data_IF_487784156806
#
_entry.id   IF_487784156806
#
_cell.length_a   1.000
_cell.length_b   1.000
_cell.length_c   1.000
_cell.angle_alpha   90.00
_cell.angle_beta   90.00
_cell.angle_gamma   90.00
#
_symmetry.space_group_name_H-M   'P 1'
#
loop_
_entity.id
_entity.type
_entity.pdbx_description
1 polymer ?
#
# COMPACT_ATOMS: atom_id res chain seq x y z
N UNK A 1 -6.37 -13.50 2.44
CA UNK A 1 -5.64 -13.74 1.13
C UNK A 1 -4.21 -13.09 0.99
N UNK A 2 -2.88 -13.70 0.95
CA UNK A 2 -1.87 -13.44 1.02
C UNK A 2 -1.01 -11.84 -0.72
N UNK A 3 0.35 -11.59 -0.15
CA UNK A 3 0.99 -11.01 -1.05
C UNK A 3 1.07 -11.71 -2.44
N UNK A 4 1.10 -12.99 -1.95
CA UNK A 4 1.45 -14.11 -3.01
C UNK A 4 -0.03 -14.23 -3.83
N UNK A 5 -1.26 -14.53 -3.28
CA UNK A 5 -1.89 -13.45 -4.16
C UNK A 5 -2.12 -13.11 -4.99
N UNK A 6 -1.83 -11.58 -4.44
CA UNK A 6 -1.65 -10.49 -5.20
C UNK A 6 -0.93 -10.76 -5.97
N UNK A 7 0.21 -11.08 -5.94
CA UNK A 7 1.63 -11.20 -7.50
C UNK A 7 0.88 -11.71 -8.55
N UNK A 8 -0.08 -13.18 -8.20
CA UNK A 8 -0.53 -13.84 -9.02
C UNK A 8 -1.51 -12.98 -9.95
N UNK A 9 -2.35 -12.14 -10.03
CA UNK A 9 -3.37 -11.53 -10.19
C UNK A 9 -2.76 -10.60 -10.98
N UNK A 10 -1.97 -9.63 -10.13
CA UNK A 10 -1.14 -8.42 -11.47
C UNK A 10 0.55 -8.37 -10.71
N UNK A 11 1.21 -8.13 -11.79
CA UNK A 11 2.34 -7.79 -11.23
C UNK A 11 3.29 -6.29 -10.41
N UNK A 12 2.41 -5.71 -10.64
CA UNK A 12 2.48 -4.22 -10.70
C UNK A 12 1.23 -3.59 -9.81
N UNK A 13 1.53 -3.57 -8.51
CA UNK A 13 0.47 -3.22 -7.21
C UNK A 13 0.08 -1.66 -7.29
N UNK A 14 -0.96 -1.42 -6.63
CA UNK A 14 -0.47 0.32 -5.76
C UNK A 14 -0.21 0.01 -4.41
N UNK A 15 0.48 0.45 -3.97
CA UNK A 15 1.43 0.75 -2.63
C UNK A 15 0.36 0.41 -1.41
N UNK A 16 -1.32 0.70 -1.42
CA UNK A 16 -2.06 0.95 -0.47
C UNK A 16 -2.51 -0.27 -0.41
N UNK A 17 -2.71 -1.03 -1.87
CA UNK A 17 -3.50 -2.25 -1.68
C UNK A 17 -2.17 -3.65 -1.21
N UNK A 18 -0.93 -3.22 -1.58
CA UNK A 18 -0.01 -3.86 -0.61
C UNK A 18 0.17 -3.63 0.62
N UNK A 19 -0.18 -2.39 1.18
CA UNK A 19 -0.25 -2.44 2.66
C UNK A 19 -1.62 -3.00 3.62
N UNK A 20 -2.58 -2.81 2.44
CA UNK A 20 -3.62 -3.38 3.36
C UNK A 20 -3.47 -4.78 3.01
N UNK A 21 -3.04 -5.76 2.22
CA UNK A 21 -2.63 -7.32 2.00
C UNK A 21 -1.77 -7.33 3.67
N UNK A 22 -0.43 -6.76 3.42
CA UNK A 22 0.46 -6.28 4.12
C UNK A 22 -0.27 -6.37 5.70
N UNK A 23 -1.14 -5.79 6.25
CA UNK A 23 -1.40 -5.32 7.44
C UNK A 23 -2.67 -6.52 7.46
N UNK A 24 -3.34 -6.89 6.54
CA UNK A 24 -4.50 -8.20 6.94
C UNK A 24 -3.64 -9.06 7.21
N UNK A 25 -2.68 -9.42 6.69
CA UNK A 25 -1.34 -10.63 7.24
C UNK A 25 -1.23 -10.98 7.89
N UNK A 26 -0.77 -9.40 8.67
CA UNK A 26 -0.07 -8.97 9.82
C UNK A 26 -0.85 -9.06 11.36
N UNK A 27 -2.63 -8.67 11.04
CA UNK A 27 -3.52 -8.48 11.95
C UNK A 27 -3.77 -7.02 12.47
N UNK A 28 -2.94 -5.76 11.48
CA UNK A 28 -2.56 -4.43 11.89
C UNK A 28 -3.73 -4.14 11.27
N UNK A 29 -4.08 -3.19 11.87
CA UNK A 29 -5.05 -1.94 11.28
C UNK A 29 -4.23 -0.95 10.39
N UNK A 30 -4.75 -0.74 8.98
CA UNK A 30 -4.35 -0.58 7.58
C UNK A 30 -4.50 1.22 7.88
N UNK A 31 -5.66 1.85 8.37
CA UNK A 31 -6.42 2.62 8.14
C UNK A 31 -5.62 3.80 9.03
N UNK A 32 -4.62 2.97 9.89
CA UNK A 32 -3.32 4.81 10.00
C UNK A 32 -2.50 5.17 9.42
N UNK A 33 -2.81 6.21 8.74
CA UNK A 33 -2.06 6.89 7.76
C UNK A 33 -0.81 6.96 8.40
N UNK A 34 -0.31 7.10 9.62
CA UNK A 34 0.74 7.50 9.95
C UNK A 34 1.93 5.47 9.72
N UNK A 35 1.09 4.73 10.13
CA UNK A 35 1.88 3.29 9.78
C UNK A 35 2.03 3.18 8.03
N UNK A 36 1.30 4.04 7.14
CA UNK A 36 1.43 3.68 5.99
C UNK A 36 2.61 4.35 5.97
N UNK A 37 2.43 5.98 6.21
CA UNK A 37 4.05 6.61 6.03
C UNK A 37 5.21 6.22 6.28
N UNK A 38 5.35 5.34 7.44
CA UNK A 38 6.38 4.39 7.76
C UNK A 38 6.75 3.41 6.95
N UNK A 39 5.25 2.68 6.49
CA UNK A 39 5.68 1.83 5.50
C UNK A 39 6.65 2.36 4.16
N UNK A 40 5.90 3.00 3.75
CA UNK A 40 6.62 4.22 2.50
C UNK A 40 7.63 4.40 2.84
N UNK A 41 8.33 4.87 3.68
CA UNK A 41 9.67 5.77 3.89
C UNK A 41 10.67 4.38 4.33
N UNK A 42 10.31 3.27 4.66
CA UNK A 42 10.45 2.05 4.69
C UNK A 42 11.27 1.68 3.25
N UNK A 43 10.29 1.14 2.54
CA UNK A 43 10.44 0.80 1.01
C UNK A 43 11.55 2.30 0.34
N UNK A 44 11.60 3.05 0.54
CA UNK A 44 12.44 4.26 0.38
C UNK A 44 13.78 3.74 0.63
N UNK A 45 13.42 3.77 1.79
CA UNK A 45 15.25 3.56 2.90
C UNK A 45 16.13 1.96 2.13
N UNK A 46 14.84 1.40 1.47
CA UNK A 46 14.92 0.31 0.94
C UNK A 46 15.69 0.44 -0.72
N UNK A 47 15.93 1.76 -0.84
CA UNK A 47 15.88 1.45 -2.39
C UNK A 47 14.66 0.99 -3.70
N UNK A 48 13.43 0.57 -3.05
CA UNK A 48 12.81 0.03 -4.02
C UNK A 48 12.43 0.98 -5.28
N UNK A 49 12.76 0.21 -6.19
CA UNK A 49 12.06 0.82 -7.66
C UNK A 49 10.40 1.23 -7.57
N UNK A 50 10.11 2.24 -7.15
CA UNK A 50 8.66 2.48 -7.15
C UNK A 50 8.61 3.94 -7.71
N UNK A 51 7.11 3.82 -8.27
CA UNK A 51 6.69 5.33 -9.48
C UNK A 51 5.54 5.76 -8.82
N UNK A 52 5.95 6.69 -8.56
CA UNK A 52 4.78 7.40 -7.45
C UNK A 52 3.61 8.04 -8.81
N UNK A 53 2.29 7.55 -8.20
CA UNK A 53 1.47 8.07 -9.39
C UNK A 53 0.41 8.73 -8.83
N UNK A 54 -0.15 10.03 -9.38
CA UNK A 54 -1.47 10.78 -8.68
C UNK A 54 -2.76 9.77 -8.26
N UNK A 55 -2.58 9.79 -7.36
CA UNK A 55 -4.01 9.22 -6.67
C UNK A 55 -5.14 9.60 -7.04
N UNK A 56 -5.84 8.92 -8.62
CA UNK A 56 -6.83 9.06 -9.33
C UNK A 56 -8.15 7.81 -8.65
N UNK A 57 -8.51 7.66 -7.85
CA UNK A 57 -9.71 7.35 -7.26
C UNK A 57 -10.87 7.56 -8.07
N UNK A 58 -11.34 7.02 -8.88
CA UNK A 58 -12.93 7.07 -9.55
C UNK A 58 -13.77 7.00 -8.75
N UNK A 59 -14.76 7.57 -8.69
CA UNK A 59 -16.21 7.61 -7.55
C UNK A 59 -16.77 6.15 -7.30
N UNK A 60 -16.40 5.65 -8.16
CA UNK A 60 -17.25 4.14 -8.47
C UNK A 60 -16.42 3.20 -7.67
N UNK A 61 -15.33 2.98 -7.13
CA UNK A 61 -14.48 2.08 -6.14
C UNK A 61 -15.42 1.65 -4.84
N UNK A 62 -16.06 1.15 -4.74
CA UNK A 62 -17.35 0.58 -3.77
C UNK A 62 -16.61 -0.60 -3.30
N UNK A 63 -16.30 0.46 -1.72
CA UNK A 63 -16.60 -0.89 -0.48
C UNK A 63 -16.15 -2.18 -0.49
N UNK A 64 -14.89 -2.32 -0.60
CA UNK A 64 -14.15 -3.51 -0.47
C UNK A 64 -14.62 -4.15 0.89
N UNK A 65 -14.06 -5.53 0.92
CA UNK A 65 -15.13 -6.54 1.49
C UNK A 65 -14.25 -5.90 3.13
N UNK A 66 -13.28 -5.33 3.56
CA UNK A 66 -12.95 -4.95 4.21
C UNK A 66 -12.77 -3.54 5.49
N UNK A 67 -14.24 -3.37 5.46
CA UNK A 67 -15.28 -2.02 6.27
C UNK A 67 -14.39 -0.66 6.23
N UNK A 68 -13.38 -0.86 5.53
CA UNK A 68 -12.96 0.96 5.03
C UNK A 68 -12.64 0.97 3.91
N UNK A 69 -13.41 2.11 3.59
CA UNK A 69 -13.54 2.89 2.44
C UNK A 69 -11.54 2.82 1.79
N UNK A 70 -11.26 2.51 0.84
CA UNK A 70 -9.89 2.54 0.53
C UNK A 70 -9.63 3.85 -0.51
N UNK A 71 -10.82 4.54 -1.00
CA UNK A 71 -10.96 5.91 -0.96
C UNK A 71 -10.41 6.89 -0.20
N UNK A 72 -11.52 6.60 0.88
CA UNK A 72 -11.05 7.60 1.87
C UNK A 72 -9.96 7.65 2.81
N UNK A 73 -9.43 6.19 2.78
CA UNK A 73 -8.10 6.09 3.29
C UNK A 73 -6.90 7.01 2.24
N UNK A 74 -7.00 7.04 0.84
CA UNK A 74 -6.39 7.72 -0.02
C UNK A 74 -6.52 8.70 -0.07
N UNK A 75 -7.64 9.63 -0.03
CA UNK A 75 -8.00 10.66 0.10
C UNK A 75 -7.78 11.55 1.88
N UNK A 76 -7.53 11.37 2.56
CA UNK A 76 -6.71 11.42 4.02
C UNK A 76 -5.28 11.06 3.55
N UNK A 77 -4.55 10.33 2.89
CA UNK A 77 -3.21 10.35 2.53
C UNK A 77 -2.81 11.56 2.15
N UNK A 78 -3.64 12.27 0.46
CA UNK A 78 -3.63 13.25 -0.67
C UNK A 78 -3.31 14.24 0.14
N UNK A 79 -4.19 14.11 1.16
CA UNK A 79 -4.83 15.94 1.96
C UNK A 79 -2.92 15.81 3.15
N UNK A 80 -2.57 14.64 3.20
CA UNK A 80 -1.44 15.10 4.05
C UNK A 80 -0.50 15.38 3.27
N UNK A 81 -0.02 15.98 1.86
CA UNK A 81 0.63 16.10 0.85
C UNK A 81 1.96 16.43 1.34
N UNK A 82 2.20 14.93 2.35
CA UNK A 82 3.42 13.93 2.50
C UNK A 82 4.22 13.36 1.03
N UNK A 83 5.22 12.91 1.25
CA UNK A 83 6.13 12.11 0.07
C UNK A 83 5.44 10.94 0.41
N UNK A 84 5.23 10.13 1.79
CA UNK A 84 5.62 9.47 2.45
C UNK A 84 4.50 8.80 2.15
N UNK A 85 3.32 9.81 2.19
CA UNK A 85 1.58 9.36 1.87
C UNK A 85 1.21 9.48 0.59
N UNK A 86 1.86 9.83 -0.11
CA UNK A 86 2.05 9.60 -2.05
C UNK A 86 1.54 7.79 -1.84
N UNK A 87 0.90 7.87 -3.61
CA UNK A 87 0.48 6.43 -3.78
C UNK A 87 1.72 5.96 -5.18
N UNK A 88 2.63 4.88 -4.71
CA UNK A 88 3.26 4.35 -5.68
C UNK A 88 2.69 3.07 -5.80
N UNK A 89 3.48 2.92 -7.40
CA UNK A 89 3.49 1.25 -8.41
C UNK A 89 4.28 0.66 -7.50
N UNK A 90 4.38 -0.36 -7.14
CA UNK A 90 5.23 -1.35 -7.16
C UNK A 90 5.29 -2.58 -7.58
N UNK A 91 6.84 -3.04 -8.12
CA UNK A 91 6.39 -4.26 -8.66
C UNK A 91 6.68 -5.72 -7.93
N UNK A 92 5.72 -6.47 -7.47
CA UNK A 92 5.67 -7.53 -6.41
C UNK A 92 6.14 -8.92 -7.07
N UNK A 93 7.69 -8.78 -7.02
CA UNK A 93 8.54 -9.84 -7.26
C UNK A 93 9.32 -10.04 -6.02
N UNK A 94 10.06 -11.94 -6.11
CA UNK A 94 10.09 -12.35 -4.55
C UNK A 94 11.14 -11.58 -3.71
N UNK A 95 12.08 -11.38 -4.45
CA UNK A 95 12.97 -9.47 -3.45
C UNK A 95 11.80 -8.54 -2.58
N UNK A 96 11.44 -7.82 -3.26
CA UNK A 96 9.99 -7.04 -2.73
C UNK A 96 9.18 -7.60 -1.93
N UNK A 97 8.58 -8.75 -2.02
CA UNK A 97 7.71 -9.71 -1.20
C UNK A 97 8.61 -10.02 0.45
N UNK A 98 9.79 -10.33 -0.23
CA UNK A 98 10.57 -10.67 1.23
C UNK A 98 10.61 -9.35 1.95
N UNK A 99 10.98 -8.29 1.26
CA UNK A 99 11.13 -6.72 2.03
C UNK A 99 10.46 -6.19 2.36
N UNK A 100 9.27 -6.42 2.09
CA UNK A 100 7.78 -6.39 2.62
C UNK A 100 7.76 -6.90 3.87
N UNK A 101 7.59 -8.55 3.78
CA UNK A 101 7.67 -8.97 4.67
C UNK A 101 8.21 -8.65 5.97
N UNK A 102 9.69 -8.06 6.10
CA UNK A 102 10.60 -7.65 7.02
C UNK A 102 10.01 -6.44 7.47
N UNK A 103 9.41 -5.88 6.83
CA UNK A 103 8.67 -4.54 7.68
C UNK A 103 7.74 -4.98 8.84
N UNK A 104 8.23 -4.33 9.91
CA UNK A 104 7.59 -4.25 11.06
C UNK A 104 7.38 -2.80 11.71
N UNK A 105 6.14 -2.57 12.57
CA UNK A 105 5.76 -0.89 12.98
C UNK A 105 6.52 -0.60 14.17
#
# INVERSE_FOLDING_TARGET
MSLEDLRKKVLYNNSIEIWIKTCQEKNIDWYETGNYKKFIAFLLKNNLNMKQRSICFDESDSISEAGGNKKRFANKLAELKDENAACYTIKLNDPTIELIRKFSL
#
